data_IF_324338271292
#
_entry.id   IF_324338271292
#
_cell.length_a   1.000
_cell.length_b   1.000
_cell.length_c   1.000
_cell.angle_alpha   90.00
_cell.angle_beta   90.00
_cell.angle_gamma   90.00
#
_symmetry.space_group_name_H-M   'P 1'
#
loop_
_entity.id
_entity.type
_entity.pdbx_description
1 polymer ?
#
# COMPACT_ATOMS: atom_id res chain seq x y z
N UNK A 1 20.03 19.98 37.62
CA UNK A 1 18.69 19.71 38.15
C UNK A 1 17.63 18.46 37.09
N UNK A 2 17.42 17.52 37.71
CA UNK A 2 17.18 16.08 37.14
C UNK A 2 15.88 16.28 36.76
N UNK A 3 14.78 16.14 35.91
CA UNK A 3 13.42 16.18 36.26
C UNK A 3 12.75 14.72 35.86
N UNK A 4 12.90 13.94 37.14
CA UNK A 4 12.62 12.05 36.66
C UNK A 4 10.53 12.71 36.67
N UNK A 5 9.93 11.82 35.40
CA UNK A 5 9.05 11.88 35.32
C UNK A 5 8.29 10.59 35.67
N UNK A 6 7.63 10.34 36.34
CA UNK A 6 6.82 9.16 37.05
C UNK A 6 5.36 9.28 36.05
N UNK A 7 5.30 7.61 35.27
CA UNK A 7 4.19 7.22 34.87
C UNK A 7 3.31 6.58 35.94
N UNK A 8 2.48 6.74 35.74
CA UNK A 8 1.11 6.24 36.87
C UNK A 8 1.29 5.33 35.61
N UNK A 9 1.17 3.85 36.72
CA UNK A 9 0.47 2.73 36.07
C UNK A 9 -1.07 2.40 35.96
N UNK A 10 -1.59 2.26 34.75
CA UNK A 10 -3.07 1.85 34.48
C UNK A 10 -3.20 -0.06 35.16
N UNK A 11 -4.47 -0.09 35.27
CA UNK A 11 -4.56 -1.58 35.84
C UNK A 11 -5.23 -1.77 34.53
N UNK A 12 -5.01 -3.46 34.72
CA UNK A 12 -5.68 -3.75 33.69
C UNK A 12 -7.56 -4.19 33.67
N UNK A 13 -8.08 -4.62 32.42
CA UNK A 13 -9.39 -4.46 32.74
C UNK A 13 -9.76 -5.84 33.21
N UNK A 14 -10.67 -5.91 33.70
CA UNK A 14 -11.37 -7.33 34.18
C UNK A 14 -11.34 -8.59 33.27
N UNK A 15 -10.99 -9.46 33.31
CA UNK A 15 -11.41 -10.77 32.68
C UNK A 15 -12.95 -11.25 32.83
N UNK A 16 -13.65 -11.61 31.85
CA UNK A 16 -14.65 -12.31 31.74
C UNK A 16 -14.59 -13.68 31.51
N UNK A 17 -14.83 -14.60 32.24
CA UNK A 17 -14.86 -16.28 32.45
C UNK A 17 -16.01 -16.70 31.82
N UNK A 18 -15.78 -16.81 30.66
CA UNK A 18 -16.77 -17.88 30.13
C UNK A 18 -16.34 -19.30 29.90
N UNK A 19 -16.84 -19.99 31.43
CA UNK A 19 -16.82 -21.32 31.72
C UNK A 19 -17.93 -22.21 30.76
N UNK A 20 -18.13 -23.05 30.00
CA UNK A 20 -18.54 -24.24 29.07
C UNK A 20 -18.03 -25.21 28.92
N UNK A 21 -17.98 -26.01 30.02
CA UNK A 21 -17.58 -27.54 30.42
C UNK A 21 -18.55 -28.64 29.23
N UNK A 22 -17.75 -29.07 28.22
CA UNK A 22 -18.20 -30.68 27.54
C UNK A 22 -17.07 -31.46 28.08
N UNK A 23 -17.47 -32.48 28.65
CA UNK A 23 -16.70 -33.81 28.72
C UNK A 23 -16.09 -34.89 27.96
N UNK A 24 -14.95 -35.37 27.53
CA UNK A 24 -14.48 -36.81 27.44
C UNK A 24 -15.02 -37.32 26.35
N UNK A 25 -14.30 -38.32 25.72
CA UNK A 25 -13.19 -39.32 26.22
C UNK A 25 -12.05 -39.72 25.03
N UNK A 26 -10.75 -39.66 25.51
CA UNK A 26 -9.88 -40.73 25.73
C UNK A 26 -9.34 -41.83 24.38
N UNK A 27 -8.77 -41.52 23.54
CA UNK A 27 -7.60 -42.89 23.64
C UNK A 27 -6.07 -42.61 23.25
N UNK A 28 -5.44 -42.60 23.69
CA UNK A 28 -4.80 -43.29 24.20
C UNK A 28 -3.65 -43.73 22.88
N UNK A 29 -2.39 -43.74 23.23
CA UNK A 29 -0.67 -44.16 23.09
C UNK A 29 -0.44 -43.96 21.55
N UNK A 30 0.70 -43.67 21.17
CA UNK A 30 1.93 -44.34 21.04
C UNK A 30 2.94 -43.49 21.11
N UNK A 31 4.37 -44.07 22.09
CA UNK A 31 5.34 -43.26 22.18
C UNK A 31 6.43 -44.23 21.13
N UNK A 32 6.89 -43.19 20.46
CA UNK A 32 7.83 -43.76 19.91
C UNK A 32 9.29 -43.42 19.87
N UNK A 33 10.60 -43.16 21.33
CA UNK A 33 11.83 -42.76 20.88
C UNK A 33 12.32 -43.86 20.13
N UNK A 34 12.98 -43.18 19.00
CA UNK A 34 14.08 -43.47 18.51
C UNK A 34 15.58 -42.33 18.16
N UNK A 35 16.50 -42.57 18.83
CA UNK A 35 17.77 -42.24 18.87
C UNK A 35 18.50 -41.17 18.06
N UNK A 36 19.22 -40.77 18.73
CA UNK A 36 20.51 -39.84 18.57
C UNK A 36 21.64 -40.52 16.99
N UNK A 37 21.51 -39.79 16.25
CA UNK A 37 22.41 -40.32 15.31
C UNK A 37 23.45 -39.21 15.05
N UNK A 38 24.16 -39.32 15.97
CA UNK A 38 25.52 -38.77 16.28
C UNK A 38 26.18 -38.69 14.82
N UNK A 39 26.22 -37.87 13.50
CA UNK A 39 26.59 -37.53 12.49
C UNK A 39 28.05 -37.00 12.63
N UNK A 40 28.72 -37.64 12.03
CA UNK A 40 30.85 -36.17 12.07
C UNK A 40 30.38 -35.11 11.93
N UNK A 41 31.22 -34.45 12.36
CA UNK A 41 31.93 -33.04 12.17
C UNK A 41 33.06 -33.80 11.10
N UNK A 42 32.59 -33.67 9.51
CA UNK A 42 33.58 -33.52 8.58
C UNK A 42 34.25 -31.58 8.12
N UNK A 43 34.82 -31.35 9.05
CA UNK A 43 35.79 -29.93 8.94
C UNK A 43 35.85 -29.85 7.75
N UNK A 44 35.44 -29.52 6.68
CA UNK A 44 35.93 -29.07 5.06
C UNK A 44 36.72 -27.42 5.76
N UNK A 45 37.84 -27.85 6.14
CA UNK A 45 38.66 -26.73 5.77
C UNK A 45 38.92 -26.55 4.24
N UNK A 46 38.18 -25.41 3.80
CA UNK A 46 37.66 -25.04 2.75
C UNK A 46 38.73 -23.66 2.94
N UNK A 47 40.15 -23.67 2.16
CA UNK A 47 40.72 -22.79 1.83
C UNK A 47 39.92 -21.47 1.23
N UNK A 48 39.49 -20.10 2.50
CA UNK A 48 39.16 -19.24 2.29
C UNK A 48 40.55 -18.18 1.21
N UNK A 49 40.43 -18.42 0.07
CA UNK A 49 41.14 -17.19 -0.56
C UNK A 49 40.53 -15.90 -0.21
N UNK A 50 41.26 -15.06 0.35
CA UNK A 50 40.87 -14.10 0.35
C UNK A 50 40.49 -13.13 -0.93
N UNK A 51 39.13 -13.21 -1.26
CA UNK A 51 38.68 -12.56 -2.48
C UNK A 51 38.66 -11.22 -2.08
N UNK A 52 39.58 -10.34 -2.47
CA UNK A 52 40.00 -8.61 -2.80
C UNK A 52 39.28 -8.25 -4.09
N UNK A 53 38.20 -8.97 -4.47
CA UNK A 53 37.66 -8.49 -5.85
C UNK A 53 36.30 -7.59 -4.83
N UNK A 54 35.99 -6.37 -5.18
CA UNK A 54 35.45 -5.49 -4.81
C UNK A 54 33.88 -5.88 -4.73
N UNK A 55 33.57 -6.55 -3.87
CA UNK A 55 31.74 -7.12 -3.50
C UNK A 55 30.84 -6.65 -4.28
N UNK A 56 30.59 -6.59 -5.86
CA UNK A 56 29.41 -5.84 -6.25
C UNK A 56 28.38 -6.55 -5.97
N UNK A 57 27.18 -5.68 -5.31
CA UNK A 57 25.36 -6.28 -5.49
C UNK A 57 25.34 -6.14 -7.11
N UNK A 58 25.00 -7.84 -7.14
CA UNK A 58 24.11 -8.01 -8.58
C UNK A 58 23.21 -7.23 -9.24
N UNK A 59 22.13 -6.36 -8.32
CA UNK A 59 20.90 -6.13 -8.74
C UNK A 59 21.26 -4.37 -9.03
N UNK A 60 22.50 -3.82 -8.33
CA UNK A 60 22.87 -2.48 -8.55
C UNK A 60 23.96 -2.37 -8.87
N UNK A 61 24.96 -3.06 -8.61
CA UNK A 61 26.40 -2.51 -9.05
C UNK A 61 26.96 -1.85 -8.16
N UNK A 62 26.70 -1.39 -6.77
CA UNK A 62 27.29 -0.80 -5.48
C UNK A 62 27.83 -1.60 -5.09
N UNK A 63 29.37 -1.16 -4.69
CA UNK A 63 30.47 -1.96 -4.00
C UNK A 63 29.93 -1.93 -2.64
N UNK A 64 30.06 -3.21 -2.01
CA UNK A 64 29.68 -3.36 -0.51
C UNK A 64 30.69 -3.83 0.32
N UNK A 65 30.10 -2.98 1.56
CA UNK A 65 31.15 -3.57 2.59
C UNK A 65 30.76 -4.83 2.89
N UNK A 66 31.68 -5.76 3.96
CA UNK A 66 31.13 -6.81 4.11
C UNK A 66 30.03 -7.01 5.12
N UNK A 67 29.77 -6.46 5.82
CA UNK A 67 28.55 -6.03 6.65
C UNK A 67 27.32 -5.95 6.17
N UNK A 68 27.50 -5.44 4.76
CA UNK A 68 26.15 -5.47 3.95
C UNK A 68 26.05 -6.52 2.54
N UNK A 69 26.66 -7.47 3.22
CA UNK A 69 26.53 -8.52 1.84
C UNK A 69 25.64 -9.42 2.33
N UNK A 70 24.67 -9.78 1.23
CA UNK A 70 23.38 -10.81 1.68
C UNK A 70 23.99 -11.74 0.62
N UNK A 71 23.90 -12.98 0.68
CA UNK A 71 24.23 -13.95 -0.26
C UNK A 71 22.44 -14.50 -0.26
N UNK A 72 22.04 -14.46 -1.72
CA UNK A 72 21.00 -15.05 -2.56
C UNK A 72 20.87 -15.86 -3.41
N UNK A 73 20.13 -16.78 -3.37
CA UNK A 73 19.93 -17.93 -3.77
C UNK A 73 20.09 -17.59 -5.20
N UNK A 74 20.82 -18.10 -6.17
CA UNK A 74 20.56 -17.23 -7.90
C UNK A 74 19.79 -17.85 -8.28
N UNK A 75 18.87 -17.05 -9.15
CA UNK A 75 17.75 -17.60 -10.21
C UNK A 75 17.56 -17.95 -11.05
N UNK A 76 18.04 -18.98 -11.18
CA UNK A 76 17.99 -19.46 -12.55
C UNK A 76 16.88 -20.10 -13.23
N UNK A 77 16.98 -18.98 -14.90
CA UNK A 77 16.07 -19.53 -15.29
C UNK A 77 15.78 -20.55 -16.25
N UNK A 78 16.58 -21.40 -16.48
CA UNK A 78 16.50 -22.51 -17.14
C UNK A 78 17.95 -23.95 -16.21
N UNK A 79 17.23 -24.94 -16.79
CA UNK A 79 17.30 -25.98 -15.73
C UNK A 79 18.84 -26.62 -14.85
N UNK A 80 19.53 -25.85 -14.80
CA UNK A 80 20.87 -25.82 -14.21
C UNK A 80 20.85 -25.85 -12.82
N UNK A 81 21.24 -27.00 -12.33
CA UNK A 81 20.98 -27.29 -10.62
C UNK A 81 22.26 -26.82 -10.00
N UNK A 82 23.15 -26.25 -10.82
CA UNK A 82 24.66 -25.79 -9.87
C UNK A 82 23.86 -23.80 -8.64
N UNK A 83 23.78 -24.67 -7.32
CA UNK A 83 23.23 -24.41 -6.53
C UNK A 83 24.63 -22.74 -6.12
N UNK A 84 24.59 -21.65 -6.75
CA UNK A 84 25.15 -20.12 -7.18
C UNK A 84 24.46 -19.82 -5.94
N UNK A 85 25.76 -18.81 -5.02
CA UNK A 85 24.20 -17.77 -4.37
C UNK A 85 25.28 -16.50 -5.53
N UNK A 86 24.28 -15.56 -5.37
CA UNK A 86 24.47 -14.12 -5.94
C UNK A 86 24.74 -12.85 -4.90
N UNK A 87 25.54 -12.50 -4.53
CA UNK A 87 25.83 -11.48 -3.81
C UNK A 87 24.60 -10.30 -4.25
N UNK A 88 24.05 -9.75 -3.14
CA UNK A 88 23.30 -8.73 -3.08
C UNK A 88 23.35 -7.59 -1.65
N UNK A 89 23.06 -6.58 -2.26
CA UNK A 89 22.94 -5.69 -0.99
C UNK A 89 21.66 -5.22 -0.18
N UNK A 90 21.76 -5.60 1.20
CA UNK A 90 20.46 -5.18 2.14
C UNK A 90 19.36 -4.04 1.13
N UNK A 91 19.47 -3.27 0.81
CA UNK A 91 18.88 -3.04 -0.21
C UNK A 91 18.15 -3.37 -1.18
N UNK A 92 19.02 -4.58 -2.30
CA UNK A 92 18.91 -4.72 -3.07
C UNK A 92 18.04 -6.44 -2.89
N UNK A 93 18.38 -6.83 -1.49
CA UNK A 93 17.96 -8.46 -1.53
C UNK A 93 16.69 -8.59 -1.78
N UNK A 94 15.28 -7.60 -1.87
CA UNK A 94 13.93 -7.85 -1.51
C UNK A 94 13.88 -8.03 -3.53
N UNK A 95 15.02 -7.69 -4.21
CA UNK A 95 14.33 -7.64 -5.79
C UNK A 95 15.05 -8.77 -6.72
N UNK A 96 14.28 -9.36 -7.22
CA UNK A 96 15.25 -10.31 -7.89
C UNK A 96 15.42 -10.17 -9.26
N UNK A 97 15.83 -8.75 -9.53
CA UNK A 97 16.64 -7.51 -10.62
C UNK A 97 15.79 -6.73 -11.25
N UNK A 98 16.16 -6.06 -12.47
CA UNK A 98 16.21 -5.03 -12.93
C UNK A 98 14.95 -4.44 -13.34
N UNK A 99 14.43 -5.69 -13.94
CA UNK A 99 12.95 -5.96 -14.53
C UNK A 99 11.91 -6.44 -13.25
N UNK A 100 12.47 -6.60 -11.78
CA UNK A 100 10.99 -6.60 -11.41
C UNK A 100 11.06 -5.01 -10.54
N UNK A 101 12.34 -4.46 -10.24
CA UNK A 101 12.19 -2.98 -10.10
C UNK A 101 11.29 -1.82 -11.28
N UNK A 102 11.35 -2.34 -12.38
CA UNK A 102 10.93 -1.53 -13.32
C UNK A 102 9.14 -2.08 -13.17
N UNK A 103 8.99 -3.16 -13.01
CA UNK A 103 7.25 -3.65 -12.92
C UNK A 103 6.69 -2.98 -11.50
N UNK A 104 7.57 -2.99 -10.66
CA UNK A 104 7.19 -2.32 -9.57
C UNK A 104 6.85 -0.93 -9.59
N UNK A 105 7.63 -0.21 -9.91
CA UNK A 105 7.63 1.51 -10.73
C UNK A 105 6.36 1.34 -11.43
N UNK A 106 6.24 0.34 -12.32
CA UNK A 106 5.15 0.74 -13.14
C UNK A 106 3.83 0.42 -12.35
N UNK A 107 3.58 -0.29 -11.66
CA UNK A 107 2.35 -0.73 -10.87
C UNK A 107 2.35 0.74 -10.13
N UNK A 108 3.22 1.16 -9.00
CA UNK A 108 3.02 1.90 -8.12
C UNK A 108 2.40 3.24 -9.02
N UNK A 109 2.74 3.34 -10.24
CA UNK A 109 2.30 4.76 -11.19
C UNK A 109 1.52 4.37 -12.27
N UNK A 110 0.84 3.05 -11.81
CA UNK A 110 -0.32 2.64 -12.66
C UNK A 110 -1.48 3.20 -11.73
N UNK A 111 -1.11 2.41 -10.75
CA UNK A 111 -2.58 3.02 -9.08
C UNK A 111 -2.32 4.35 -8.77
N UNK A 112 -1.00 5.25 -8.77
CA UNK A 112 -1.27 6.60 -8.47
C UNK A 112 -2.05 6.96 -10.07
N UNK A 113 -2.09 6.62 -11.01
CA UNK A 113 -2.84 7.30 -12.32
C UNK A 113 -4.24 7.06 -12.13
N UNK A 114 -4.79 5.88 -11.85
CA UNK A 114 -6.02 5.33 -11.54
C UNK A 114 -6.55 5.98 -10.21
N UNK A 115 -6.37 6.84 -9.04
CA UNK A 115 -6.21 7.23 -8.42
C UNK A 115 -6.41 8.71 -8.75
N UNK A 116 -5.47 9.29 -9.48
CA UNK A 116 -5.79 10.19 -10.29
C UNK A 116 -7.18 11.18 -10.82
N UNK A 117 -7.36 9.52 -11.94
CA UNK A 117 -8.54 9.69 -12.34
C UNK A 117 -9.42 10.06 -11.56
N UNK A 118 -9.41 9.68 -10.23
CA UNK A 118 -10.90 9.70 -9.46
C UNK A 118 -10.64 11.21 -8.67
N UNK A 119 -9.69 12.22 -9.32
CA UNK A 119 -9.42 13.53 -8.75
C UNK A 119 -8.49 13.00 -6.83
N UNK A 120 -8.44 11.67 -6.95
CA UNK A 120 -6.95 11.83 -5.99
C UNK A 120 -6.00 12.05 -6.43
N UNK A 121 -5.53 13.36 -6.58
CA UNK A 121 -3.96 13.67 -7.48
C UNK A 121 -2.75 13.29 -6.25
N UNK A 122 -2.77 12.96 -4.94
CA UNK A 122 -2.15 12.81 -3.96
C UNK A 122 -2.61 11.70 -2.98
N UNK A 123 -1.22 10.87 -2.45
CA UNK A 123 -2.07 9.91 -1.39
C UNK A 123 -0.82 10.10 -0.12
N UNK A 124 -1.29 9.89 1.27
CA UNK A 124 -0.51 9.91 1.77
C UNK A 124 0.45 8.37 2.55
N UNK A 125 2.02 8.33 2.14
CA UNK A 125 2.54 7.73 2.34
C UNK A 125 1.96 5.66 2.92
N UNK A 126 1.51 5.81 3.98
CA UNK A 126 0.86 4.52 4.70
C UNK A 126 -0.26 4.66 3.91
N UNK A 127 -0.97 5.34 3.15
CA UNK A 127 -2.42 4.90 2.30
C UNK A 127 -1.80 4.31 1.28
N UNK A 128 -0.56 4.88 0.47
CA UNK A 128 -0.12 4.44 -0.79
C UNK A 128 -0.18 3.09 -0.50
N UNK A 129 0.62 2.72 0.76
CA UNK A 129 1.71 0.93 1.09
C UNK A 129 0.70 0.13 0.83
N UNK A 130 -0.60 0.72 1.89
CA UNK A 130 -1.76 -0.07 1.95
C UNK A 130 -2.40 -0.20 0.76
N UNK A 131 -3.08 0.66 -0.31
CA UNK A 131 -3.09 0.63 -1.58
C UNK A 131 -2.43 -0.58 -2.13
N UNK A 132 -1.03 -0.75 -2.45
CA UNK A 132 -0.20 -1.27 -3.25
C UNK A 132 -0.30 -2.66 -2.84
N UNK A 133 -0.61 -3.07 -1.68
CA UNK A 133 -0.58 -4.32 -1.29
C UNK A 133 -1.41 -5.09 -1.13
N UNK A 134 -2.68 -4.17 -0.70
CA UNK A 134 -4.23 -4.93 -1.30
C UNK A 134 -4.18 -4.90 -3.44
N UNK A 135 -4.11 -4.10 -4.00
CA UNK A 135 -3.68 -3.81 -5.39
C UNK A 135 -3.12 -5.23 -5.54
N UNK A 136 -1.87 -5.81 -5.52
CA UNK A 136 -0.82 -6.55 -6.08
C UNK A 136 -0.61 -7.72 -5.06
N UNK A 137 -1.52 -8.37 -4.49
CA UNK A 137 -1.14 -9.78 -2.93
C UNK A 137 -0.25 -10.64 -3.56
N UNK A 138 0.02 -11.06 -4.73
CA UNK A 138 0.91 -12.19 -5.00
C UNK A 138 2.17 -11.62 -5.33
N UNK A 139 2.29 -10.04 -5.40
CA UNK A 139 4.01 -9.60 -5.82
C UNK A 139 4.37 -8.75 -4.57
N UNK A 140 3.54 -8.32 -3.96
CA UNK A 140 3.79 -6.99 -2.77
C UNK A 140 3.56 -8.08 -1.60
N UNK A 141 4.35 -8.55 -0.78
CA UNK A 141 3.94 -9.70 0.00
C UNK A 141 4.04 -9.04 1.37
N UNK A 142 4.15 -7.92 1.32
CA UNK A 142 4.20 -7.15 2.63
C UNK A 142 3.97 -5.85 2.78
N UNK A 143 3.39 -4.98 3.49
CA UNK A 143 3.47 -3.30 3.34
C UNK A 143 4.89 -2.78 3.65
N UNK A 144 6.00 -3.17 4.09
CA UNK A 144 7.20 -2.54 4.02
C UNK A 144 7.70 -2.67 2.55
N UNK A 145 7.56 -4.13 1.63
CA UNK A 145 7.84 -4.34 0.45
C UNK A 145 7.17 -3.20 -0.56
N UNK A 146 6.03 -3.04 0.02
CA UNK A 146 5.47 -1.56 -0.79
C UNK A 146 6.12 -0.23 -0.59
N UNK A 147 6.79 -0.27 0.53
CA UNK A 147 7.85 1.31 0.68
C UNK A 147 8.90 1.15 -0.14
N UNK A 148 9.16 -0.31 -0.52
CA UNK A 148 10.92 -0.25 -1.21
C UNK A 148 10.43 -0.02 -3.08
N UNK A 149 9.10 -0.41 -3.03
CA UNK A 149 8.35 0.31 -4.45
C UNK A 149 7.82 1.45 -4.73
N UNK A 150 7.50 2.63 -3.86
CA UNK A 150 7.32 3.53 -3.91
C UNK A 150 8.94 4.32 -4.21
N UNK A 151 9.73 3.99 -3.35
CA UNK A 151 11.45 4.50 -3.42
C UNK A 151 11.44 4.37 -4.50
N UNK A 152 11.72 3.19 -4.98
CA UNK A 152 11.88 2.70 -6.52
C UNK A 152 11.35 3.50 -7.42
N UNK A 153 10.13 3.83 -7.30
CA UNK A 153 9.31 4.72 -8.26
C UNK A 153 9.91 5.79 -8.08
N UNK A 154 9.99 6.69 -6.67
CA UNK A 154 10.77 7.97 -6.88
C UNK A 154 11.60 8.31 -7.30
N UNK A 155 13.12 7.52 -7.32
CA UNK A 155 14.67 7.31 -8.50
C UNK A 155 14.22 7.20 -8.99
N UNK A 156 13.11 6.72 -9.76
CA UNK A 156 12.86 6.85 -11.25
C UNK A 156 12.17 7.71 -11.88
N UNK A 157 11.99 9.12 -10.94
CA UNK A 157 11.20 10.18 -11.17
C UNK A 157 10.03 10.58 -11.74
N UNK A 158 8.97 9.06 -11.80
CA UNK A 158 7.67 8.62 -12.78
C UNK A 158 7.09 9.80 -11.49
N UNK A 159 7.08 8.97 -9.60
CA UNK A 159 6.44 9.99 -8.98
C UNK A 159 7.35 11.08 -7.84
N UNK A 160 6.61 12.18 -7.48
CA UNK A 160 7.30 12.93 -6.00
C UNK A 160 6.72 12.58 -4.76
N UNK A 161 7.82 12.47 -4.09
CA UNK A 161 7.39 12.60 -2.28
C UNK A 161 7.60 14.67 -1.71
N UNK A 162 6.32 15.04 -1.68
CA UNK A 162 6.09 16.11 -1.16
C UNK A 162 5.93 16.07 0.64
N UNK A 163 6.12 17.12 1.14
CA UNK A 163 5.31 17.76 2.54
C UNK A 163 4.42 18.59 1.88
N UNK A 164 2.57 18.65 2.43
CA UNK A 164 1.89 19.76 2.11
C UNK A 164 1.97 20.70 3.34
N UNK A 165 1.84 22.02 3.41
CA UNK A 165 2.07 22.85 4.24
C UNK A 165 0.40 22.63 5.65
N UNK A 166 -0.27 22.21 5.25
CA UNK A 166 -2.00 22.16 5.86
C UNK A 166 -2.40 20.99 6.35
N UNK A 167 -1.00 19.50 5.98
CA UNK A 167 -1.14 18.55 6.67
C UNK A 167 -0.51 18.08 7.36
N UNK A 168 -0.10 17.08 7.88
CA UNK A 168 1.31 15.85 8.57
C UNK A 168 1.56 15.06 7.83
N UNK A 169 2.70 14.57 7.83
CA UNK A 169 3.35 13.38 7.13
C UNK A 169 3.91 13.57 5.67
N UNK A 170 4.02 12.36 4.87
CA UNK A 170 4.91 12.39 3.59
C UNK A 170 3.63 11.72 2.91
N UNK A 171 3.88 12.64 1.55
CA UNK A 171 2.87 12.73 0.61
C UNK A 171 3.16 12.24 -1.10
N UNK A 172 2.91 11.47 -1.50
CA UNK A 172 3.22 11.09 -2.94
C UNK A 172 2.58 11.57 -4.35
N UNK A 173 2.65 12.02 -5.25
CA UNK A 173 1.71 12.50 -6.60
C UNK A 173 2.79 11.94 -7.61
N UNK A 174 1.65 11.38 -8.65
CA UNK A 174 2.27 11.48 -9.78
C UNK A 174 2.93 13.13 -10.61
N UNK A 175 4.36 12.77 -10.54
CA UNK A 175 5.79 13.80 -10.46
C UNK A 175 4.72 15.26 -11.71
N UNK A 176 4.21 15.22 -12.75
CA UNK A 176 3.04 16.30 -13.26
C UNK A 176 2.35 16.68 -12.21
N UNK A 177 1.72 15.52 -11.39
CA UNK A 177 0.67 16.49 -10.59
C UNK A 177 1.03 17.36 -9.43
N UNK A 178 2.32 17.56 -9.52
CA UNK A 178 3.10 17.92 -8.01
C UNK A 178 2.71 19.43 -7.94
N UNK A 179 2.37 20.48 -9.37
CA UNK A 179 2.26 22.03 -9.08
C UNK A 179 0.44 22.11 -8.45
N UNK A 180 0.24 20.70 -8.81
CA UNK A 180 -1.57 20.72 -8.37
C UNK A 180 -1.51 20.38 -6.68
N UNK A 181 -0.85 19.21 -6.29
CA UNK A 181 -0.69 18.41 -5.20
C UNK A 181 -0.14 19.27 -4.21
N UNK A 182 0.80 20.40 -4.26
CA UNK A 182 1.05 21.09 -3.11
C UNK A 182 0.59 22.72 -2.84
N UNK A 183 -0.63 22.87 -3.81
CA UNK A 183 -1.90 23.87 -3.77
C UNK A 183 -2.19 23.92 -2.75
N UNK A 184 -2.21 24.72 -2.20
CA UNK A 184 -3.47 25.15 -0.55
C UNK A 184 -4.71 24.73 -0.73
N UNK A 185 -5.39 24.13 0.28
CA UNK A 185 -6.81 23.55 0.15
C UNK A 185 -7.85 24.61 0.57
N UNK A 186 -8.87 24.51 -0.11
CA UNK A 186 -9.97 25.66 0.13
C UNK A 186 -10.28 25.21 1.30
N UNK A 187 -10.74 26.33 2.26
CA UNK A 187 -11.09 26.30 3.37
C UNK A 187 -11.64 25.67 4.09
N UNK A 188 -12.08 24.66 5.20
CA UNK A 188 -13.03 23.94 5.64
C UNK A 188 -14.78 23.95 5.66
N UNK A 189 -14.54 26.01 5.62
CA UNK A 189 -16.32 26.28 5.64
C UNK A 189 -16.69 26.74 4.14
N UNK A 190 -15.70 26.23 3.20
CA UNK A 190 -16.23 26.87 1.74
C UNK A 190 -17.26 26.11 0.82
N UNK A 191 -18.44 26.69 0.83
CA UNK A 191 -19.50 26.34 0.59
C UNK A 191 -19.93 25.69 -0.71
N UNK A 192 -20.32 24.08 -0.76
CA UNK A 192 -20.81 23.39 -1.55
C UNK A 192 -22.61 22.87 -1.53
N UNK A 193 -23.08 23.70 -1.18
CA UNK A 193 -23.84 23.30 -0.80
C UNK A 193 -25.19 23.24 -2.26
N UNK A 194 -24.65 23.47 -3.32
CA UNK A 194 -25.56 23.49 -4.47
C UNK A 194 -24.68 22.72 -5.25
N UNK A 195 -23.43 21.90 -4.95
CA UNK A 195 -22.97 21.17 -5.93
C UNK A 195 -23.20 19.63 -5.09
N UNK A 196 -23.55 19.82 -4.08
CA UNK A 196 -24.07 18.80 -3.20
C UNK A 196 -25.13 18.01 -3.21
N UNK A 197 -26.41 19.08 -3.72
CA UNK A 197 -27.38 19.00 -3.54
C UNK A 197 -27.35 18.56 -5.39
N UNK A 198 -26.53 18.84 -6.67
CA UNK A 198 -26.24 18.27 -7.75
C UNK A 198 -26.07 16.70 -7.67
N UNK A 199 -25.02 16.66 -6.82
CA UNK A 199 -24.84 14.87 -6.65
C UNK A 199 -25.99 14.36 -6.23
N UNK A 200 -26.37 14.86 -4.93
CA UNK A 200 -27.90 14.35 -4.54
C UNK A 200 -28.95 13.94 -6.15
N UNK A 201 -29.46 14.62 -6.72
CA UNK A 201 -30.04 14.51 -7.76
C UNK A 201 -29.46 13.83 -8.96
N UNK A 202 -27.76 13.88 -9.17
CA UNK A 202 -27.52 12.45 -10.02
C UNK A 202 -27.60 11.35 -9.58
N UNK A 203 -27.55 11.27 -8.35
CA UNK A 203 -27.81 9.59 -7.59
C UNK A 203 -29.12 9.06 -7.86
N UNK A 204 -30.22 10.56 -7.79
CA UNK A 204 -31.71 9.98 -7.67
C UNK A 204 -31.96 8.97 -9.35
N UNK A 205 -31.13 10.28 -10.13
CA UNK A 205 -31.68 9.58 -12.04
C UNK A 205 -30.82 8.45 -11.93
N UNK A 206 -29.50 7.96 -11.22
CA UNK A 206 -28.53 6.69 -11.35
C UNK A 206 -29.30 5.57 -10.51
N UNK A 207 -30.32 5.89 -10.02
CA UNK A 207 -30.33 4.54 -9.16
C UNK A 207 -29.82 4.25 -7.55
N UNK A 208 -29.47 5.82 -7.33
CA UNK A 208 -28.98 5.29 -5.52
C UNK A 208 -27.47 5.29 -5.61
N UNK A 209 -26.86 5.19 -6.77
CA UNK A 209 -25.20 4.72 -7.08
C UNK A 209 -24.55 5.53 -8.24
N UNK A 210 -23.31 5.80 -8.23
CA UNK A 210 -22.67 6.56 -9.41
C UNK A 210 -21.13 6.06 -9.02
N UNK A 211 -20.70 6.14 -10.17
CA UNK A 211 -19.49 6.27 -10.29
C UNK A 211 -18.32 7.75 -9.31
N UNK A 212 -17.42 7.68 -9.06
CA UNK A 212 -16.87 9.15 -9.07
C UNK A 212 -16.66 9.79 -10.17
N UNK A 213 -15.86 9.24 -10.81
CA UNK A 213 -15.45 9.63 -12.20
C UNK A 213 -16.16 10.20 -12.66
N UNK A 214 -17.83 9.85 -12.97
CA UNK A 214 -18.84 10.39 -13.69
C UNK A 214 -19.14 11.70 -12.80
N UNK A 215 -19.70 11.28 -11.46
CA UNK A 215 -19.89 12.66 -10.49
C UNK A 215 -18.75 13.78 -10.78
N UNK A 216 -17.24 13.39 -10.78
CA UNK A 216 -16.41 14.38 -10.76
C UNK A 216 -16.41 15.29 -12.40
N UNK A 217 -17.15 14.75 -13.34
CA UNK A 217 -17.19 15.12 -14.86
C UNK A 217 -18.47 15.88 -14.74
N UNK A 218 -19.73 15.31 -14.39
CA UNK A 218 -20.82 16.41 -13.93
C UNK A 218 -20.42 17.42 -13.29
N UNK A 219 -19.43 17.44 -12.38
CA UNK A 219 -19.60 18.75 -11.43
C UNK A 219 -18.52 19.66 -12.11
N UNK A 220 -17.17 19.32 -12.85
CA UNK A 220 -16.78 20.14 -14.05
C UNK A 220 -18.03 20.76 -14.80
N UNK A 221 -18.39 20.04 -15.53
CA UNK A 221 -19.60 20.61 -16.70
C UNK A 221 -20.38 21.50 -15.85
N UNK A 222 -20.97 21.06 -14.54
CA UNK A 222 -22.00 21.85 -14.63
C UNK A 222 -21.82 23.14 -13.75
N UNK A 223 -20.48 23.32 -12.81
CA UNK A 223 -19.92 23.88 -11.77
C UNK A 223 -18.56 24.78 -12.48
N UNK A 224 -18.26 25.90 -13.10
CA UNK A 224 -17.25 26.74 -13.69
C UNK A 224 -16.26 26.69 -12.30
N UNK A 225 -17.19 26.75 -10.96
CA UNK A 225 -15.99 27.01 -10.34
C UNK A 225 -15.32 25.63 -9.57
N UNK A 226 -16.12 24.47 -10.19
CA UNK A 226 -15.44 22.98 -9.48
C UNK A 226 -14.22 22.39 -10.66
N UNK A 227 -13.43 23.32 -11.13
CA UNK A 227 -12.08 23.45 -12.05
C UNK A 227 -10.92 22.44 -10.77
N UNK A 228 -10.63 22.82 -10.08
CA UNK A 228 -9.53 21.54 -9.54
C UNK A 228 -10.00 20.47 -8.49
N UNK A 229 -9.41 19.30 -8.29
CA UNK A 229 -9.75 18.34 -7.88
C UNK A 229 -10.04 18.66 -6.51
N UNK A 230 -9.32 19.66 -5.65
CA UNK A 230 -9.85 19.94 -4.10
C UNK A 230 -11.37 20.21 -4.03
N UNK A 231 -11.67 21.21 -4.69
CA UNK A 231 -12.46 21.72 -4.81
C UNK A 231 -13.98 20.59 -5.15
N UNK A 232 -13.51 19.93 -5.66
CA UNK A 232 -14.66 18.61 -5.95
C UNK A 232 -14.80 17.67 -4.55
N UNK A 233 -13.31 17.15 -4.42
CA UNK A 233 -13.34 16.63 -3.38
C UNK A 233 -14.12 17.12 -1.99
N UNK A 234 -14.09 18.62 -1.38
CA UNK A 234 -14.67 18.93 -0.75
C UNK A 234 -15.81 18.76 -0.87
N UNK A 235 -16.53 18.87 -2.21
CA UNK A 235 -17.49 19.13 -2.24
C UNK A 235 -18.68 17.12 -1.33
N UNK A 236 -17.57 15.75 -1.68
CA UNK A 236 -17.86 14.79 -1.27
C UNK A 236 -17.42 14.82 0.59
N UNK A 237 -16.36 15.19 0.81
CA UNK A 237 -16.03 15.72 2.34
C UNK A 237 -17.63 16.14 3.08
N UNK A 238 -18.00 17.29 2.63
CA UNK A 238 -19.06 18.49 3.35
C UNK A 238 -20.30 17.60 2.91
N UNK A 239 -20.45 16.70 1.98
CA UNK A 239 -21.97 15.28 1.46
C UNK A 239 -21.97 14.80 2.58
N UNK A 240 -20.63 14.15 2.79
CA UNK A 240 -20.95 12.81 3.57
C UNK A 240 -20.95 13.71 5.57
N UNK A 241 -20.33 14.28 5.72
CA UNK A 241 -20.56 15.30 6.70
C UNK A 241 -21.95 15.55 7.32
N UNK A 242 -22.68 16.21 5.99
CA UNK A 242 -23.94 16.56 6.24
C UNK A 242 -25.18 15.24 5.96
N UNK A 243 -24.44 13.96 5.91
CA UNK A 243 -25.13 12.36 5.45
C UNK A 243 -26.01 12.64 4.05
N UNK A 244 -25.26 13.75 3.16
CA UNK A 244 -26.63 13.74 2.11
C UNK A 244 -26.22 12.29 0.89
N UNK A 245 -24.80 11.72 1.24
CA UNK A 245 -24.14 10.87 0.57
C UNK A 245 -23.16 10.01 1.17
N UNK A 246 -22.57 9.41 0.46
CA UNK A 246 -21.33 8.88 1.10
C UNK A 246 -20.39 7.98 0.28
N UNK A 247 -19.34 8.37 0.37
CA UNK A 247 -18.17 7.79 -0.75
C UNK A 247 -17.26 6.87 0.14
N UNK A 248 -17.41 5.62 -0.68
CA UNK A 248 -16.35 4.35 -0.88
C UNK A 248 -15.16 4.74 -1.89
N UNK A 249 -13.84 4.41 -1.51
CA UNK A 249 -13.03 4.26 -1.94
C UNK A 249 -12.09 2.68 -2.17
N UNK A 250 -11.39 1.97 -3.14
CA UNK A 250 -11.02 1.33 -3.21
C UNK A 250 -9.72 1.08 -3.71
N UNK A 251 -8.51 0.72 -4.42
CA UNK A 251 -7.26 0.89 -4.61
C UNK A 251 -7.49 1.10 -6.06
N UNK A 252 -8.66 0.84 -7.22
CA UNK A 252 -9.08 0.81 -8.34
C UNK A 252 -10.36 1.40 -8.67
N UNK A 253 -11.42 1.71 -7.74
CA UNK A 253 -12.81 1.84 -8.00
C UNK A 253 -13.37 2.46 -6.70
N UNK A 254 -14.06 3.80 -7.18
CA UNK A 254 -14.68 4.48 -6.14
C UNK A 254 -15.39 4.97 -6.44
N UNK A 255 -16.69 4.97 -5.47
CA UNK A 255 -18.42 5.32 -5.66
C UNK A 255 -19.06 5.82 -4.84
N UNK A 256 -19.81 6.48 -5.38
CA UNK A 256 -21.09 7.29 -4.33
C UNK A 256 -22.37 6.67 -4.44
N UNK A 257 -22.95 6.79 -3.21
CA UNK A 257 -24.35 5.94 -2.95
C UNK A 257 -24.54 6.84 -1.83
N UNK A 258 -26.09 7.03 -1.85
CA UNK A 258 -26.85 7.10 -0.42
C UNK A 258 -27.01 6.78 0.66
N UNK A 259 -26.64 5.27 0.88
CA UNK A 259 -25.43 4.82 1.95
C UNK A 259 -24.15 4.73 1.30
N UNK A 260 -23.74 4.17 2.83
CA UNK A 260 -22.25 3.53 2.61
C UNK A 260 -22.32 2.11 1.55
N UNK A 261 -23.20 1.30 2.23
CA UNK A 261 -23.66 -0.17 1.52
C UNK A 261 -23.64 -0.20 0.52
N UNK A 262 -24.39 0.48 -0.23
CA UNK A 262 -24.81 0.99 -2.00
C UNK A 262 -23.60 1.14 -2.60
N UNK A 263 -22.88 2.16 -2.04
CA UNK A 263 -21.69 2.54 -2.81
C UNK A 263 -20.17 1.57 -2.45
N UNK A 264 -20.26 0.65 -1.64
CA UNK A 264 -19.60 -0.27 -1.59
C UNK A 264 -19.76 -1.89 -2.70
N UNK A 265 -21.41 -1.76 -2.78
CA UNK A 265 -22.03 -2.58 -3.51
C UNK A 265 -21.47 -2.60 -5.23
N UNK A 266 -21.81 -1.24 -4.98
CA UNK A 266 -21.07 -0.53 -6.85
C UNK A 266 -19.69 -1.09 -7.24
N UNK A 267 -18.89 -0.78 -5.91
CA UNK A 267 -17.51 -1.10 -6.04
C UNK A 267 -17.34 -2.44 -6.07
N UNK A 268 -18.01 -3.37 -5.57
CA UNK A 268 -18.12 -4.75 -5.48
C UNK A 268 -18.20 -5.35 -6.94
N UNK A 269 -19.22 -4.32 -7.70
CA UNK A 269 -19.51 -4.87 -8.95
C UNK A 269 -18.79 -4.59 -9.89
N UNK A 270 -18.17 -3.34 -9.84
CA UNK A 270 -16.80 -3.06 -10.60
C UNK A 270 -16.03 -4.14 -10.73
N UNK A 271 -14.99 -4.21 -9.66
CA UNK A 271 -14.18 -4.93 -9.15
C UNK A 271 -14.80 -6.12 -10.25
N UNK A 272 -15.75 -6.99 -10.08
CA UNK A 272 -16.09 -8.25 -10.78
C UNK A 272 -15.73 -8.06 -12.21
N UNK A 273 -16.04 -6.99 -12.76
CA UNK A 273 -15.94 -7.05 -14.06
C UNK A 273 -14.80 -6.19 -14.87
N UNK A 274 -13.85 -6.04 -13.72
CA UNK A 274 -12.47 -5.52 -14.03
C UNK A 274 -11.97 -6.64 -14.22
N UNK A 275 -11.98 -7.96 -13.22
CA UNK A 275 -10.95 -8.89 -13.57
C UNK A 275 -11.83 -9.83 -14.46
N UNK A 276 -12.51 -9.83 -14.88
CA UNK A 276 -13.33 -10.47 -16.10
C UNK A 276 -12.92 -10.27 -17.48
N UNK A 277 -12.13 -9.26 -17.94
CA UNK A 277 -11.39 -8.54 -18.61
C UNK A 277 -10.09 -9.07 -19.06
#
# INVERSE_FOLDING_TARGET
MSLTVLRKKRDPPPVVDDNDTIDKEVQSQDETVVRDVVGQDDSVEGDWEDVEEDANCFCCGATLLESDIIFAPKVTTSSETSGGREITCLACYPWKGEKEKQQATNRVVSLLIVMAEYDDIYVEEDCLMKHIHRAYPGHCTTVKHAELWIDQAVKSEKIAPFEHKQLQGTFYCLRENLPYASREFPTPDFNTSKEENHITNLLVKANGTICRKEANASLRMKFPSMHTPFLRARVFANGEKRQKFFLVKDSFHQAVGFTEHDAQALVNRMKRTHLAK
#
